data_IF_937725775381
#
_entry.id   IF_937725775381
#
_cell.length_a   1.000
_cell.length_b   1.000
_cell.length_c   1.000
_cell.angle_alpha   90.00
_cell.angle_beta   90.00
_cell.angle_gamma   90.00
#
_symmetry.space_group_name_H-M   'P 1'
#
loop_
_entity.id
_entity.type
_entity.pdbx_description
1 polymer ?
#
# COMPACT_ATOMS: atom_id res chain seq x y z
N UNK A 1 -12.29 5.91 -7.31
CA UNK A 1 -12.05 4.73 -6.00
C UNK A 1 -12.78 3.48 -6.23
N UNK A 2 -14.24 3.45 -6.33
CA UNK A 2 -14.37 2.19 -6.51
C UNK A 2 -14.17 1.53 -7.85
N UNK A 3 -14.06 2.37 -9.06
CA UNK A 3 -13.82 2.10 -9.78
C UNK A 3 -12.21 0.83 -10.24
N UNK A 4 -11.12 1.71 -9.92
CA UNK A 4 -9.62 1.13 -9.89
C UNK A 4 -10.02 0.35 -8.62
N UNK A 5 -10.83 -0.28 -8.12
CA UNK A 5 -10.51 -1.81 -7.09
C UNK A 5 -11.11 -2.48 -7.84
N UNK A 6 -12.30 -2.34 -8.44
CA UNK A 6 -13.28 -3.49 -9.39
C UNK A 6 -12.00 -3.91 -10.53
N UNK A 7 -11.04 -2.92 -11.21
CA UNK A 7 -10.14 -3.57 -12.72
C UNK A 7 -8.96 -4.46 -11.97
N UNK A 8 -8.48 -4.55 -10.63
CA UNK A 8 -7.87 -5.51 -9.78
C UNK A 8 -6.10 -5.75 -10.72
N UNK A 9 -5.97 -4.44 -11.42
CA UNK A 9 -4.72 -3.68 -11.80
C UNK A 9 -4.03 -2.75 -10.76
N UNK A 10 -5.16 -2.41 -9.74
CA UNK A 10 -4.68 -1.36 -8.60
C UNK A 10 -4.76 -2.02 -7.47
N UNK A 11 -3.75 -2.56 -6.62
CA UNK A 11 -4.43 -3.05 -5.11
C UNK A 11 -4.39 -1.38 -3.85
N UNK A 12 -5.61 -1.43 -3.39
CA UNK A 12 -5.79 -0.30 -2.37
C UNK A 12 -6.33 -1.00 -1.37
N UNK A 13 -5.46 -0.66 -0.42
CA UNK A 13 -5.54 -1.52 1.10
C UNK A 13 -5.26 -0.44 2.16
N UNK A 14 -6.19 -0.66 2.40
CA UNK A 14 -5.64 -0.45 4.21
C UNK A 14 -3.92 -0.73 4.77
N UNK A 15 -3.61 0.06 5.87
CA UNK A 15 -2.54 -0.61 6.34
C UNK A 15 -2.77 -1.90 7.16
N UNK A 16 -3.85 -2.46 7.93
CA UNK A 16 -3.66 -3.57 8.40
C UNK A 16 -3.91 -4.87 7.54
N UNK A 17 -4.48 -4.26 6.29
CA UNK A 17 -4.97 -5.29 5.01
C UNK A 17 -3.15 -5.56 4.57
N UNK A 18 -2.78 -4.74 4.52
CA UNK A 18 -1.16 -4.82 3.71
C UNK A 18 -0.72 -5.40 4.58
N UNK A 19 -0.73 -5.75 6.23
CA UNK A 19 0.19 -6.35 7.03
C UNK A 19 -0.48 -7.78 6.99
N UNK A 20 -1.65 -8.14 7.32
CA UNK A 20 -2.20 -9.37 7.25
C UNK A 20 -1.59 -10.31 5.74
N UNK A 21 -1.66 -9.44 4.40
CA UNK A 21 -1.09 -9.88 3.48
C UNK A 21 0.16 -10.28 3.13
N UNK A 22 1.24 -9.44 3.77
CA UNK A 22 2.87 -9.42 4.00
C UNK A 22 2.84 -10.42 4.79
N UNK A 23 2.51 -11.15 5.88
CA UNK A 23 2.41 -11.83 6.55
C UNK A 23 2.24 -13.06 6.05
N UNK A 24 0.82 -13.32 5.51
CA UNK A 24 0.54 -14.46 4.36
C UNK A 24 1.96 -14.78 3.73
N UNK A 25 2.48 -13.55 2.95
CA UNK A 25 3.48 -14.11 1.99
C UNK A 25 4.51 -14.23 2.55
N UNK A 26 5.04 -13.93 3.91
CA UNK A 26 6.00 -14.19 4.07
C UNK A 26 7.36 -13.86 4.31
N UNK A 27 8.42 -14.03 4.22
CA UNK A 27 9.91 -13.96 4.12
C UNK A 27 10.33 -13.42 2.67
N UNK A 28 9.21 -13.68 1.74
CA UNK A 28 9.57 -12.91 0.42
C UNK A 28 8.70 -12.36 0.21
N UNK A 29 7.92 -11.34 1.07
CA UNK A 29 6.42 -10.02 0.81
C UNK A 29 7.61 -9.30 0.57
N UNK A 30 6.56 -8.66 -0.65
CA UNK A 30 6.93 -6.97 -1.29
C UNK A 30 6.31 -5.79 -1.58
N UNK A 31 6.56 -4.92 -1.49
CA UNK A 31 5.39 -3.82 -1.59
C UNK A 31 5.85 -2.99 -2.63
N UNK A 32 5.29 -3.30 -4.17
CA UNK A 32 5.60 -2.50 -4.93
C UNK A 32 4.25 -1.48 -5.08
N UNK A 33 5.23 -0.25 -4.54
CA UNK A 33 4.17 1.43 -4.62
C UNK A 33 4.54 2.08 -5.91
N UNK A 34 3.67 2.75 -6.06
CA UNK A 34 3.31 3.61 -7.06
C UNK A 34 2.60 5.17 -6.88
N UNK A 35 3.33 5.92 -5.30
CA UNK A 35 2.02 7.00 -4.83
C UNK A 35 2.20 7.87 -5.98
N UNK A 36 2.28 8.04 -7.42
CA UNK A 36 2.30 8.95 -8.16
C UNK A 36 1.83 8.88 -9.54
N UNK A 37 1.10 7.10 -9.67
CA UNK A 37 0.63 6.72 -10.59
C UNK A 37 -0.67 8.07 -11.09
N UNK A 38 -0.71 7.84 -12.55
CA UNK A 38 -1.78 8.80 -12.93
C UNK A 38 -2.12 10.21 -12.73
N UNK A 39 -0.74 10.59 -12.28
CA UNK A 39 -0.79 11.98 -11.98
C UNK A 39 -1.44 12.29 -10.78
N UNK A 40 -1.15 11.49 -10.05
CA UNK A 40 -2.06 11.49 -8.38
C UNK A 40 -1.07 13.08 -7.55
N UNK A 41 -1.81 13.73 -6.70
CA UNK A 41 -1.17 15.19 -5.87
C UNK A 41 -0.12 14.24 -5.31
N UNK A 42 1.44 15.28 -5.22
CA UNK A 42 2.46 14.46 -4.22
C UNK A 42 1.76 14.60 -3.15
N UNK A 43 1.19 15.81 -2.32
CA UNK A 43 0.71 15.36 -0.66
C UNK A 43 -0.07 14.01 -0.49
N UNK A 44 -0.81 13.67 -1.38
CA UNK A 44 -1.28 12.04 -1.39
C UNK A 44 -0.61 11.00 -1.43
N UNK A 45 0.20 10.54 -2.02
CA UNK A 45 1.19 10.13 -2.65
C UNK A 45 2.35 9.98 -1.25
N UNK A 46 2.74 11.13 -0.50
CA UNK A 46 3.58 11.31 1.01
C UNK A 46 2.80 10.81 1.94
N UNK A 47 1.29 10.43 2.16
CA UNK A 47 0.48 10.09 3.22
C UNK A 47 0.75 8.62 2.98
N UNK A 48 0.74 8.03 1.76
CA UNK A 48 0.86 6.75 1.13
C UNK A 48 2.23 5.90 2.21
N UNK A 49 3.41 6.90 1.69
CA UNK A 49 4.54 6.32 2.35
C UNK A 49 4.54 6.23 3.57
N UNK A 50 4.07 7.47 4.10
CA UNK A 50 3.90 8.08 5.57
C UNK A 50 3.48 6.86 6.28
N UNK A 51 2.17 6.38 5.70
CA UNK A 51 1.65 4.37 6.09
C UNK A 51 2.42 3.43 6.05
N UNK A 52 2.98 3.45 4.77
CA UNK A 52 4.46 2.52 4.74
C UNK A 52 5.31 2.40 6.28
N UNK A 53 5.66 3.71 5.80
CA UNK A 53 7.12 4.04 7.20
C UNK A 53 6.40 3.76 8.90
N UNK A 54 5.14 4.12 8.82
CA UNK A 54 5.30 4.68 10.20
C UNK A 54 4.12 3.26 11.03
N UNK A 55 2.98 3.12 10.08
CA UNK A 55 2.00 2.14 10.31
C UNK A 55 2.55 0.33 9.98
N UNK A 56 2.74 0.30 9.04
CA UNK A 56 2.86 -0.95 7.79
C UNK A 56 4.16 -1.97 8.40
N UNK A 57 5.46 -0.91 8.04
CA UNK A 57 6.90 -1.35 8.60
C UNK A 57 7.05 -1.84 9.86
N UNK A 58 6.15 -0.80 10.91
CA UNK A 58 6.59 -1.21 12.37
C UNK A 58 5.99 -2.46 12.52
N UNK A 59 4.86 -2.76 12.19
CA UNK A 59 3.81 -4.08 12.31
C UNK A 59 4.35 -5.35 11.85
N UNK A 60 5.74 -5.31 10.99
CA UNK A 60 6.09 -6.35 10.27
C UNK A 60 7.61 -7.02 10.73
N UNK A 61 8.01 -5.68 11.81
CA UNK A 61 9.34 -6.24 13.17
C UNK A 61 9.35 -7.10 13.83
#
# INVERSE_FOLDING_TARGET
>A
MGELREEGLYQVVSPAEAVEEAKAAGDMAVFSMHPLCGGMPISEGWKQVDLLRNEILPALA
#
